data_IF_299281348456
#
_entry.id   IF_299281348456
#
_cell.length_a   1.000
_cell.length_b   1.000
_cell.length_c   1.000
_cell.angle_alpha   90.00
_cell.angle_beta   90.00
_cell.angle_gamma   90.00
#
_symmetry.space_group_name_H-M   'P 1'
#
loop_
_entity.id
_entity.type
_entity.pdbx_description
1 polymer ?
#
# COMPACT_ATOMS: atom_id res chain seq x y z
N UNK A 1 -16.06 1.18 -4.07
CA UNK A 1 -14.59 1.81 -4.56
C UNK A 1 -14.10 3.13 -4.57
N UNK A 2 -14.34 4.27 -3.99
CA UNK A 2 -13.86 5.72 -5.39
C UNK A 2 -12.60 5.51 -5.60
N UNK A 3 -12.10 5.12 -7.02
CA UNK A 3 -11.12 5.16 -7.31
C UNK A 3 -9.59 6.08 -6.69
N UNK A 4 -10.25 7.17 -6.07
CA UNK A 4 -9.26 8.02 -5.55
C UNK A 4 -8.93 7.75 -4.32
N UNK A 5 -8.92 6.90 -3.65
CA UNK A 5 -9.26 6.06 -2.72
C UNK A 5 -8.14 5.34 -2.38
N UNK A 6 -7.47 4.50 -3.57
CA UNK A 6 -6.75 3.62 -3.75
C UNK A 6 -5.15 4.40 -3.90
N UNK A 7 -5.38 5.78 -4.42
CA UNK A 7 -3.78 6.39 -4.82
C UNK A 7 -2.78 6.57 -3.81
N UNK A 8 -3.10 6.77 -2.86
CA UNK A 8 -2.05 5.84 -1.74
C UNK A 8 -1.63 4.80 -2.08
N UNK A 9 -1.95 3.30 -2.55
CA UNK A 9 -1.53 2.52 -2.81
C UNK A 9 0.10 2.78 -3.65
N UNK A 10 0.01 3.44 -4.99
CA UNK A 10 0.77 3.85 -5.40
C UNK A 10 2.25 4.13 -4.94
N UNK A 11 2.78 4.75 -4.33
CA UNK A 11 4.40 4.72 -3.70
C UNK A 11 4.57 3.70 -2.84
N UNK A 12 3.69 2.95 -2.62
CA UNK A 12 3.80 1.48 -1.84
C UNK A 12 4.57 0.38 -2.48
N UNK A 13 3.51 0.39 -3.54
CA UNK A 13 3.89 -0.33 -4.77
C UNK A 13 4.92 -0.14 -6.16
N UNK A 14 5.89 1.14 -6.14
CA UNK A 14 6.72 1.67 -6.27
C UNK A 14 7.91 1.46 -5.62
N UNK A 15 7.84 1.65 -4.48
CA UNK A 15 9.06 0.97 -3.24
C UNK A 15 8.79 -0.76 -3.43
N UNK A 16 7.90 -1.50 -3.41
CA UNK A 16 7.93 -2.82 -3.77
C UNK A 16 8.88 -2.94 -5.05
N UNK A 17 8.34 -2.58 -6.07
CA UNK A 17 9.22 -2.64 -7.23
C UNK A 17 11.00 -2.04 -7.46
N UNK A 18 11.05 -1.43 -6.78
CA UNK A 18 12.66 -0.79 -6.39
C UNK A 18 12.87 -1.64 -5.99
N UNK A 19 12.39 -2.33 -4.20
CA UNK A 19 13.03 -2.76 -3.43
C UNK A 19 13.42 -4.30 -3.64
N UNK A 20 12.31 -5.06 -4.86
CA UNK A 20 12.05 -6.17 -5.28
C UNK A 20 10.98 -6.84 -3.77
N UNK A 21 10.98 -6.46 -2.90
CA UNK A 21 9.91 -6.78 -1.70
C UNK A 21 8.52 -6.74 -1.98
N UNK A 22 7.63 -7.15 -2.24
CA UNK A 22 5.88 -7.01 -2.29
C UNK A 22 5.88 -7.28 -0.84
N UNK A 23 6.68 -7.91 -0.20
CA UNK A 23 5.99 -8.41 1.10
C UNK A 23 5.76 -6.84 2.60
N UNK A 24 6.46 -6.32 1.89
CA UNK A 24 6.64 -4.14 2.98
C UNK A 24 5.24 -3.80 2.29
N UNK A 25 4.88 -3.57 1.09
CA UNK A 25 4.14 -3.26 0.51
C UNK A 25 2.46 -3.48 1.02
N UNK A 26 2.33 -5.11 1.01
CA UNK A 26 1.38 -5.98 1.38
C UNK A 26 1.18 -5.28 2.90
N UNK A 27 2.36 -5.22 3.42
CA UNK A 27 1.80 -5.24 5.05
C UNK A 27 1.53 -4.05 5.64
N UNK A 28 2.26 -2.86 4.90
CA UNK A 28 1.53 -1.54 4.92
C UNK A 28 0.39 -1.26 4.82
N UNK A 29 -0.23 -1.76 3.62
CA UNK A 29 -1.34 -1.65 2.95
C UNK A 29 -2.59 -2.30 3.89
N UNK A 30 -2.12 -3.65 4.44
CA UNK A 30 -3.05 -3.96 5.95
C UNK A 30 -3.28 -3.56 7.10
N UNK A 31 -1.78 -2.89 7.31
CA UNK A 31 -1.92 -2.06 8.61
C UNK A 31 -2.32 -0.70 8.40
N UNK A 32 -2.81 -0.02 7.44
CA UNK A 32 -3.45 1.27 7.20
C UNK A 32 -4.59 0.75 6.65
N UNK A 33 -5.34 -0.25 5.99
CA UNK A 33 -6.61 -0.63 5.89
C UNK A 33 -7.32 -0.60 7.34
N UNK A 34 -6.18 -1.71 8.33
CA UNK A 34 -7.36 -2.24 9.45
C UNK A 34 -7.03 -1.00 10.53
N UNK A 35 -6.34 0.25 10.43
CA UNK A 35 -5.83 1.27 11.57
C UNK A 35 -7.46 1.59 11.40
N UNK A 36 -7.76 1.75 13.07
CA UNK A 36 -8.88 2.40 13.75
C UNK A 36 -9.14 3.48 12.55
N UNK A 37 -10.17 4.32 12.72
CA UNK A 37 -10.44 5.44 11.93
C UNK A 37 -10.41 6.88 12.90
#
# INVERSE_FOLDING_TARGET
MTKAGCAWVIPLLEDALRSGDARSAIDAILARVNAPA
#
